data_IF_340437110276
#
_entry.id   IF_340437110276
#
_cell.length_a   1.000
_cell.length_b   1.000
_cell.length_c   1.000
_cell.angle_alpha   90.00
_cell.angle_beta   90.00
_cell.angle_gamma   90.00
#
_symmetry.space_group_name_H-M   'P 1'
#
loop_
_entity.id
_entity.type
_entity.pdbx_description
1 polymer ?
#
# COMPACT_ATOMS: atom_id res chain seq x y z
N UNK A 1 -40.49 -9.05 -24.87
CA UNK A 1 -39.14 -9.70 -23.96
C UNK A 1 -39.54 -10.81 -23.07
N UNK A 2 -38.30 -11.86 -23.01
CA UNK A 2 -38.22 -12.85 -21.75
C UNK A 2 -38.07 -11.73 -20.40
N UNK A 3 -39.05 -12.33 -18.99
CA UNK A 3 -38.44 -11.49 -18.35
C UNK A 3 -36.99 -12.14 -17.63
N UNK A 4 -37.01 -13.48 -18.26
CA UNK A 4 -36.20 -14.13 -18.05
C UNK A 4 -34.34 -13.43 -18.47
N UNK A 5 -34.33 -12.82 -19.50
CA UNK A 5 -32.99 -12.22 -20.50
C UNK A 5 -32.96 -10.73 -19.25
N UNK A 6 -33.88 -9.92 -18.80
CA UNK A 6 -33.88 -9.08 -18.08
C UNK A 6 -33.29 -9.20 -16.76
N UNK A 7 -33.82 -10.45 -16.12
CA UNK A 7 -33.38 -10.98 -14.68
C UNK A 7 -31.84 -11.12 -14.74
N UNK A 8 -31.22 -12.02 -15.80
CA UNK A 8 -30.13 -12.43 -15.84
C UNK A 8 -28.91 -10.86 -16.10
N UNK A 9 -29.97 -10.08 -17.00
CA UNK A 9 -29.03 -9.23 -17.43
C UNK A 9 -28.55 -8.02 -15.64
N UNK A 10 -29.89 -7.85 -15.02
CA UNK A 10 -29.46 -7.36 -13.99
C UNK A 10 -28.87 -7.98 -12.58
N UNK A 11 -29.23 -9.65 -12.54
CA UNK A 11 -27.89 -10.30 -11.59
C UNK A 11 -26.55 -10.31 -11.99
N UNK A 12 -26.06 -9.81 -13.74
CA UNK A 12 -24.96 -9.28 -14.11
C UNK A 12 -24.36 -8.29 -13.12
N UNK A 13 -25.14 -7.26 -13.74
CA UNK A 13 -24.49 -6.09 -13.31
C UNK A 13 -25.03 -5.93 -11.52
N UNK A 14 -25.38 -6.48 -10.95
CA UNK A 14 -25.18 -6.74 -9.52
C UNK A 14 -23.93 -6.93 -8.72
N UNK A 15 -23.53 -8.23 -9.58
CA UNK A 15 -22.47 -9.07 -9.37
C UNK A 15 -21.01 -8.48 -9.73
N UNK A 16 -21.35 -7.56 -10.94
CA UNK A 16 -19.96 -6.15 -11.46
C UNK A 16 -19.20 -5.77 -10.08
N UNK A 17 -18.07 -5.16 -10.44
CA UNK A 17 -17.09 -4.60 -10.05
C UNK A 17 -17.72 -2.56 -10.54
N UNK A 18 -19.01 -2.91 -10.63
CA UNK A 18 -19.31 -1.33 -11.36
C UNK A 18 -20.04 -0.08 -9.78
N UNK A 19 -19.64 0.85 -9.97
CA UNK A 19 -20.44 1.54 -8.47
C UNK A 19 -21.78 1.56 -8.65
N UNK A 20 -22.10 1.98 -7.63
CA UNK A 20 -23.64 1.84 -7.03
C UNK A 20 -24.49 2.62 -8.37
N UNK A 21 -24.08 4.01 -8.68
CA UNK A 21 -24.62 4.94 -9.71
C UNK A 21 -24.76 4.26 -10.67
N UNK A 22 -23.41 3.65 -11.34
CA UNK A 22 -23.50 3.05 -12.43
C UNK A 22 -24.55 1.68 -13.11
N UNK A 23 -24.41 0.79 -11.43
CA UNK A 23 -25.11 0.19 -11.61
C UNK A 23 -26.97 0.32 -11.61
N UNK A 24 -27.08 1.56 -10.48
CA UNK A 24 -28.42 1.64 -10.60
C UNK A 24 -28.78 2.25 -11.96
N UNK A 25 -27.75 3.14 -13.12
CA UNK A 25 -28.13 3.73 -14.53
C UNK A 25 -28.64 2.35 -15.27
N UNK A 26 -27.50 1.20 -15.33
CA UNK A 26 -28.02 0.00 -16.09
C UNK A 26 -29.31 -0.45 -15.73
N UNK A 27 -29.50 -0.83 -14.54
CA UNK A 27 -30.67 -1.13 -14.13
C UNK A 27 -31.96 -0.38 -14.75
N UNK A 28 -32.02 0.74 -14.46
CA UNK A 28 -33.08 1.81 -14.93
C UNK A 28 -33.22 1.68 -16.41
N UNK A 29 -32.15 1.91 -17.06
CA UNK A 29 -32.34 1.11 -18.62
C UNK A 29 -32.67 0.32 -18.93
N UNK A 30 -32.35 -1.21 -18.26
CA UNK A 30 -32.75 -2.25 -18.29
C UNK A 30 -34.28 -2.60 -18.20
N UNK A 31 -35.17 -1.24 -17.53
CA UNK A 31 -36.69 -1.37 -17.76
C UNK A 31 -37.20 -1.18 -18.76
N UNK A 32 -36.42 -0.48 -19.91
CA UNK A 32 -37.30 -0.40 -20.82
C UNK A 32 -36.58 -1.33 -22.11
N UNK A 33 -36.04 -2.04 -21.49
CA UNK A 33 -35.68 -3.03 -22.42
C UNK A 33 -34.17 -3.63 -22.58
N UNK A 34 -33.82 -5.13 -22.63
CA UNK A 34 -32.16 -5.04 -22.73
C UNK A 34 -31.92 -5.77 -24.57
N UNK A 35 -31.43 -3.90 -24.83
CA UNK A 35 -30.53 -4.07 -26.03
C UNK A 35 -29.55 -4.04 -26.17
N UNK A 36 -29.03 -4.99 -27.28
CA UNK A 36 -27.55 -5.14 -27.72
C UNK A 36 -26.61 -3.50 -27.41
N UNK A 37 -26.93 -2.62 -27.33
CA UNK A 37 -26.39 -1.47 -27.17
C UNK A 37 -26.33 -1.46 -25.58
N UNK A 38 -27.12 -1.54 -24.67
CA UNK A 38 -26.88 -1.89 -23.43
C UNK A 38 -26.12 -2.80 -23.37
N UNK A 39 -26.06 -4.01 -23.64
CA UNK A 39 -24.80 -4.82 -23.27
C UNK A 39 -23.28 -4.19 -23.26
N UNK A 40 -23.19 -3.58 -24.79
CA UNK A 40 -22.01 -2.71 -24.44
C UNK A 40 -21.41 -1.64 -23.83
N UNK A 41 -22.92 -0.83 -23.60
CA UNK A 41 -22.55 -0.11 -22.33
C UNK A 41 -22.24 -0.53 -21.16
N UNK A 42 -22.46 -1.40 -20.66
CA UNK A 42 -21.83 -2.58 -19.67
C UNK A 42 -20.28 -2.61 -19.81
N UNK A 43 -20.28 -3.61 -20.90
CA UNK A 43 -18.86 -3.88 -21.34
C UNK A 43 -17.87 -2.64 -20.99
N UNK A 44 -18.41 -1.30 -21.80
CA UNK A 44 -18.02 -0.31 -21.65
C UNK A 44 -17.14 0.11 -19.99
N UNK A 45 -18.42 0.36 -19.56
CA UNK A 45 -18.15 0.14 -17.78
C UNK A 45 -17.54 -0.61 -17.42
N UNK A 46 -17.53 -1.88 -17.49
CA UNK A 46 -16.85 -2.93 -16.86
C UNK A 46 -15.34 -2.57 -16.87
N UNK A 47 -15.14 -2.19 -18.64
CA UNK A 47 -13.56 -2.06 -18.92
C UNK A 47 -13.05 -0.61 -18.52
N UNK A 48 -13.43 0.13 -18.03
CA UNK A 48 -13.09 1.34 -17.63
C UNK A 48 -13.10 1.52 -16.21
N UNK A 49 -13.79 0.31 -15.20
CA UNK A 49 -13.45 -0.08 -13.92
C UNK A 49 -12.46 -0.44 -13.45
N UNK A 50 -12.11 -1.97 -14.76
CA UNK A 50 -11.01 -2.37 -14.63
C UNK A 50 -9.55 -1.58 -14.31
N UNK A 51 -9.66 -0.58 -15.45
CA UNK A 51 -8.58 0.20 -15.83
C UNK A 51 -8.31 0.89 -14.70
N UNK A 52 -9.37 2.13 -14.18
CA UNK A 52 -9.08 2.54 -12.42
C UNK A 52 -9.23 1.75 -11.57
N UNK A 53 -9.07 0.44 -11.68
CA UNK A 53 -8.43 -0.49 -10.54
C UNK A 53 -7.50 -1.23 -10.83
N UNK A 54 -6.77 -0.79 -11.77
CA UNK A 54 -5.46 -1.14 -11.47
C UNK A 54 -4.27 0.17 -11.36
N UNK A 55 -4.73 1.42 -12.36
CA UNK A 55 -4.34 2.59 -12.28
C UNK A 55 -4.33 2.78 -10.20
N UNK A 56 -4.74 2.47 -9.57
CA UNK A 56 -4.93 2.56 -7.84
C UNK A 56 -4.49 1.49 -7.62
N UNK A 57 -4.17 -0.01 -8.14
CA UNK A 57 -2.99 -0.77 -7.90
C UNK A 57 -1.96 -0.27 -8.22
N UNK A 58 -1.45 -0.01 -9.20
CA UNK A 58 -0.38 1.20 -9.40
C UNK A 58 0.07 1.80 -8.52
N UNK A 59 -0.45 2.73 -8.57
CA UNK A 59 -0.31 4.05 -7.55
C UNK A 59 -0.60 3.58 -5.82
N UNK A 60 -0.87 2.20 -5.71
CA UNK A 60 -0.97 1.76 -4.48
C UNK A 60 0.75 1.18 -3.88
N UNK A 61 1.39 0.72 -5.07
CA UNK A 61 1.97 -0.22 -5.23
C UNK A 61 4.04 1.16 -4.78
N UNK A 62 3.34 1.85 -5.86
CA UNK A 62 4.36 2.96 -5.83
C UNK A 62 4.29 3.98 -4.73
N UNK A 63 2.92 4.12 -3.61
CA UNK A 63 3.14 4.37 -2.35
C UNK A 63 4.41 3.36 -1.49
N UNK A 64 3.83 2.47 -1.63
CA UNK A 64 4.66 1.49 -0.56
C UNK A 64 5.68 1.28 -0.81
N UNK A 65 6.30 1.40 -2.20
CA UNK A 65 7.90 1.46 -2.74
C UNK A 65 8.72 2.88 -2.08
N UNK A 66 7.42 3.69 -2.34
CA UNK A 66 8.11 5.16 -1.77
C UNK A 66 8.27 4.83 -0.05
N UNK A 67 7.56 4.41 0.62
CA UNK A 67 7.83 4.17 1.86
C UNK A 67 9.21 3.37 2.64
N UNK A 68 8.97 2.34 2.02
CA UNK A 68 10.20 1.24 1.81
C UNK A 68 11.38 1.80 1.56
N UNK A 69 11.48 2.75 0.59
CA UNK A 69 12.68 3.56 -0.01
C UNK A 69 13.19 4.74 1.68
N UNK A 70 11.82 5.62 1.59
CA UNK A 70 12.14 6.58 2.76
C UNK A 70 12.70 5.79 4.13
N UNK A 71 12.33 4.63 4.38
CA UNK A 71 12.46 3.82 5.58
C UNK A 71 14.18 3.43 6.07
N UNK A 72 14.28 3.08 4.38
CA UNK A 72 15.48 1.84 4.17
C UNK A 72 16.43 3.33 4.21
N UNK A 73 16.32 4.58 3.68
CA UNK A 73 17.75 5.35 3.75
C UNK A 73 17.36 6.54 5.15
N UNK A 74 16.43 6.54 6.15
CA UNK A 74 16.42 6.80 7.33
C UNK A 74 17.35 5.90 8.54
N UNK A 75 17.30 4.66 7.98
CA UNK A 75 17.50 3.46 8.37
C UNK A 75 19.41 3.55 8.21
N UNK A 76 19.56 4.31 7.03
CA UNK A 76 21.20 3.73 6.32
C UNK A 76 21.67 5.25 7.30
N UNK A 77 20.98 6.24 7.26
CA UNK A 77 21.96 7.67 7.57
C UNK A 77 21.54 7.87 9.29
N UNK A 78 20.39 7.18 9.84
CA UNK A 78 21.19 7.08 11.26
C UNK A 78 21.53 6.17 11.78
N UNK A 79 22.15 4.91 10.62
CA UNK A 79 23.32 3.74 11.21
C UNK A 79 24.78 4.35 11.01
N UNK A 80 25.01 5.02 9.55
CA UNK A 80 25.94 5.94 9.47
C UNK A 80 26.51 6.91 10.82
N UNK A 81 26.04 7.55 11.19
CA UNK A 81 25.97 8.53 12.35
C UNK A 81 26.33 7.46 13.53
N UNK A 82 25.86 6.33 13.94
CA UNK A 82 26.24 5.51 14.84
C UNK A 82 27.59 4.71 14.68
N UNK A 83 27.59 4.44 13.57
CA UNK A 83 29.00 3.86 13.17
C UNK A 83 30.19 4.68 13.45
N UNK A 84 30.08 6.17 13.07
CA UNK A 84 30.93 6.97 12.84
C UNK A 84 31.11 7.21 14.05
N UNK A 85 30.31 7.56 14.99
CA UNK A 85 30.63 7.71 16.40
C UNK A 85 31.11 6.35 17.39
N UNK A 86 30.76 5.65 16.72
CA UNK A 86 31.61 4.33 17.50
C UNK A 86 32.80 3.89 17.19
N UNK A 87 33.25 4.26 15.80
CA UNK A 87 34.98 4.29 15.38
C UNK A 87 35.35 5.19 15.88
N UNK A 88 35.06 6.51 16.57
CA UNK A 88 35.56 7.76 16.74
C UNK A 88 35.73 7.00 18.56
N UNK A 89 34.67 6.72 18.99
CA UNK A 89 34.54 6.23 20.80
C UNK A 89 35.79 5.04 20.52
N UNK A 90 35.83 3.97 19.60
CA UNK A 90 36.91 2.97 19.80
C UNK A 90 38.12 3.29 19.52
N UNK A 91 38.48 4.34 18.81
CA UNK A 91 39.66 5.33 18.49
C UNK A 91 40.36 5.55 19.46
N UNK A 92 39.43 5.66 20.95
CA UNK A 92 40.08 6.46 22.19
C UNK A 92 40.23 5.70 23.10
N UNK A 93 40.24 4.58 22.76
CA UNK A 93 40.73 3.24 23.72
C UNK A 93 42.10 2.59 23.18
N UNK A 94 42.59 2.25 24.36
CA UNK A 94 44.02 1.49 24.07
C UNK A 94 43.64 0.14 23.99
N UNK A 95 44.69 -0.71 22.76
CA UNK A 95 44.38 -1.96 22.37
C UNK A 95 44.26 -2.91 23.10
N UNK A 96 44.84 -2.83 24.47
CA UNK A 96 44.36 -3.48 25.59
C UNK A 96 42.87 -3.75 26.53
N UNK A 97 42.16 -2.74 26.44
CA UNK A 97 40.84 -2.61 26.86
C UNK A 97 39.62 -3.46 26.33
N UNK A 98 39.80 -4.23 26.41
CA UNK A 98 38.74 -5.31 26.08
C UNK A 98 37.19 -5.31 26.60
N UNK A 99 37.40 -5.00 27.93
CA UNK A 99 35.98 -4.65 28.52
C UNK A 99 35.66 -3.46 28.05
N UNK A 100 36.41 -2.13 27.85
CA UNK A 100 35.96 -0.96 27.02
C UNK A 100 35.12 -1.10 26.10
N UNK A 101 35.99 -1.89 24.78
CA UNK A 101 35.39 -2.49 23.99
C UNK A 101 33.79 -3.45 23.92
N UNK A 102 34.18 -4.28 24.55
CA UNK A 102 32.74 -5.53 24.44
C UNK A 102 31.90 -4.62 24.89
N UNK A 103 32.23 -3.45 25.98
CA UNK A 103 30.82 -2.34 26.40
C UNK A 103 30.40 -1.43 25.34
N UNK A 104 31.50 -0.71 24.62
CA UNK A 104 31.15 -0.34 23.30
C UNK A 104 30.20 -0.99 22.33
N UNK A 105 30.80 -2.33 22.07
CA UNK A 105 29.87 -3.28 20.80
C UNK A 105 28.32 -3.29 21.38
N UNK A 106 28.24 -3.78 22.84
CA UNK A 106 26.86 -3.71 23.08
C UNK A 106 26.10 -2.61 23.06
N UNK A 107 26.89 -1.86 23.52
CA UNK A 107 25.85 -0.11 23.31
C UNK A 107 25.27 0.16 21.99
N UNK A 108 26.49 -0.48 21.33
CA UNK A 108 25.93 -0.20 19.64
C UNK A 108 25.07 -0.91 19.27
N UNK A 109 24.92 -1.83 19.66
CA UNK A 109 24.06 -2.96 19.22
C UNK A 109 22.85 -3.03 19.63
N UNK A 110 22.70 -2.39 21.02
CA UNK A 110 21.40 -2.11 21.58
C UNK A 110 20.51 -0.77 20.83
N UNK A 111 21.60 0.25 20.57
CA UNK A 111 20.83 1.45 19.70
C UNK A 111 20.50 1.23 18.17
N UNK A 112 20.95 -0.03 17.62
CA UNK A 112 21.10 -0.58 16.72
C UNK A 112 19.76 -1.27 16.95
N UNK A 113 19.37 -2.18 17.69
CA UNK A 113 18.24 -3.13 17.79
C UNK A 113 17.05 -2.13 18.29
N UNK A 114 17.10 -0.54 19.13
CA UNK A 114 16.40 0.02 19.09
C UNK A 114 15.65 1.03 17.90
N UNK A 115 16.91 1.63 17.05
CA UNK A 115 16.54 2.24 16.12
C UNK A 115 15.52 1.17 15.05
N UNK A 116 15.61 0.21 14.73
CA UNK A 116 15.14 -1.20 13.78
C UNK A 116 13.55 -0.80 14.58
N UNK A 117 13.62 -1.20 16.17
CA UNK A 117 12.35 -1.25 16.16
C UNK A 117 11.14 0.07 16.63
N UNK A 118 11.84 1.01 16.52
CA UNK A 118 11.38 2.34 15.90
C UNK A 118 11.47 2.56 14.97
N UNK A 119 11.31 2.78 13.68
CA UNK A 119 11.58 2.88 12.22
C UNK A 119 10.55 1.67 12.09
N UNK A 120 10.75 0.84 12.30
CA UNK A 120 9.26 -0.40 12.04
C UNK A 120 8.04 -0.19 12.95
N UNK A 121 8.14 0.33 13.72
CA UNK A 121 6.99 1.31 14.60
C UNK A 121 6.19 1.91 13.49
N UNK A 122 6.74 3.21 13.53
CA UNK A 122 6.76 3.98 12.30
C UNK A 122 6.65 3.67 11.50
N UNK A 123 6.92 3.03 10.46
CA UNK A 123 6.34 1.92 9.23
C UNK A 123 5.00 1.48 9.46
N UNK A 124 4.74 0.61 10.43
CA UNK A 124 3.77 0.05 10.48
C UNK A 124 2.45 1.23 10.47
N UNK A 125 2.93 2.34 11.16
CA UNK A 125 1.95 3.15 11.55
C UNK A 125 1.61 3.92 10.46
N UNK A 126 1.99 4.73 9.79
CA UNK A 126 2.02 5.72 8.48
C UNK A 126 1.67 4.58 7.11
N UNK A 127 2.36 2.95 6.85
CA UNK A 127 1.57 2.05 6.18
C UNK A 127 0.21 1.88 6.58
N UNK A 128 -0.49 1.54 7.44
CA UNK A 128 -2.08 1.36 8.17
C UNK A 128 -2.69 3.01 7.24
N UNK A 129 -1.78 3.90 7.98
CA UNK A 129 -2.68 5.15 7.09
C UNK A 129 -2.98 5.58 5.76
N UNK A 130 -1.79 5.21 5.25
CA UNK A 130 -1.77 5.26 3.53
C UNK A 130 -2.44 3.84 3.05
N UNK A 131 -2.83 2.63 3.84
CA UNK A 131 -3.10 1.44 2.97
C UNK A 131 -4.92 2.07 3.42
N UNK A 132 -5.53 2.51 4.41
CA UNK A 132 -6.45 3.05 4.60
C UNK A 132 -7.55 3.88 3.88
N UNK A 133 -6.35 5.18 3.60
CA UNK A 133 -6.66 5.95 2.59
C UNK A 133 -6.64 5.69 1.58
N UNK A 134 -5.84 4.59 0.84
CA UNK A 134 -5.32 4.15 -0.35
C UNK A 134 -7.08 2.97 -0.66
N UNK A 135 -7.46 2.47 0.22
CA UNK A 135 -8.77 0.91 0.06
C UNK A 135 -9.67 2.08 0.07
N UNK A 136 -9.65 3.42 0.59
CA UNK A 136 -10.81 4.27 0.86
C UNK A 136 -11.47 4.29 -0.45
N UNK A 137 -10.29 5.22 -1.37
CA UNK A 137 -10.25 5.52 -2.82
C UNK A 137 -10.67 4.37 -3.53
N UNK A 138 -10.27 2.98 -4.01
CA UNK A 138 -11.35 2.28 -4.41
C UNK A 138 -12.48 1.67 -4.00
N UNK A 139 -13.09 2.23 -5.57
CA UNK A 139 -14.25 1.95 -5.71
C UNK A 139 -14.71 0.48 -5.17
#
# INVERSE_FOLDING_TARGET
MSKDKRKKFIALVDRSALQTPEKDELKCLAEAGITPELWHRFDELLVAAFEARQEALGEYRRLLDDEVIRYTSSYERKKRAMDQKMRVELARLGDGDRDGHDRLWDEYHDRIRKLQKNLLAEMKETSRTTLLQSVSAIP
#
